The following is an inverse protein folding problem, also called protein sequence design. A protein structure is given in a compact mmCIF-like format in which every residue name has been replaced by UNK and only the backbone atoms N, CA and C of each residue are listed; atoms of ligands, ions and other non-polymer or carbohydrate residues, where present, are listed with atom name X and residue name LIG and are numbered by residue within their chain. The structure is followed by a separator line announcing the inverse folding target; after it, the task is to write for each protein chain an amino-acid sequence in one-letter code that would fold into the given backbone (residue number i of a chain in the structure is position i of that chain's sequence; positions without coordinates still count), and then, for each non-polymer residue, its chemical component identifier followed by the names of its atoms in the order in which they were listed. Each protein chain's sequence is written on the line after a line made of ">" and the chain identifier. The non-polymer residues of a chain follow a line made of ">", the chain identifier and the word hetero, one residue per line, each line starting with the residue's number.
data_IF_046771693902
#
_entry.id   IF_046771693902
#
_cell.length_a   1.000
_cell.length_b   1.000
_cell.length_c   1.000
_cell.angle_alpha   90.00
_cell.angle_beta   90.00
_cell.angle_gamma   90.00
#
_symmetry.space_group_name_H-M   'P 1'
#
loop_
_entity.id
_entity.type
_entity.pdbx_description
1 polymer ?
#
# COMPACT_ATOMS: atom_id res chain seq x y z
N UNK A 1 2.43 -27.78 93.43
CA UNK A 1 1.37 -26.70 92.84
C UNK A 1 1.15 -26.10 91.52
N UNK A 2 0.18 -26.12 90.81
CA UNK A 2 -0.20 -25.95 89.41
C UNK A 2 -0.30 -24.74 88.35
N UNK A 3 0.26 -24.57 87.65
CA UNK A 3 0.71 -23.39 86.67
C UNK A 3 -0.70 -22.59 86.49
N UNK A 4 -0.24 -21.35 86.56
CA UNK A 4 -1.31 -20.27 86.16
C UNK A 4 -0.85 -20.00 84.70
N UNK A 5 -1.64 -20.09 83.72
CA UNK A 5 -1.97 -19.64 82.32
C UNK A 5 -1.67 -18.16 81.90
N UNK A 6 -1.19 -17.57 81.24
CA UNK A 6 -1.54 -16.26 80.64
C UNK A 6 -0.72 -16.59 79.01
N UNK A 7 -1.56 -17.05 78.13
CA UNK A 7 -1.19 -17.07 76.66
C UNK A 7 -2.62 -15.93 76.09
N UNK A 8 -2.72 -14.76 76.59
CA UNK A 8 -3.79 -14.06 75.64
C UNK A 8 -4.12 -13.80 74.05
N UNK A 9 -4.81 -14.91 73.50
CA UNK A 9 -5.68 -14.55 72.59
C UNK A 9 -4.74 -13.54 71.20
N UNK A 10 -4.24 -13.97 70.36
CA UNK A 10 -4.27 -13.35 69.11
C UNK A 10 -4.75 -14.15 68.00
N UNK A 11 -6.37 -13.77 67.42
CA UNK A 11 -6.76 -14.46 66.92
C UNK A 11 -8.09 -13.22 65.81
N UNK A 12 -7.93 -13.57 64.59
CA UNK A 12 -8.48 -12.76 63.71
C UNK A 12 -8.18 -11.55 63.82
N UNK A 13 -7.41 -11.46 62.35
CA UNK A 13 -7.62 -10.36 61.28
C UNK A 13 -7.19 -10.80 60.30
N UNK A 14 -7.30 -11.79 59.30
CA UNK A 14 -6.55 -11.99 58.29
C UNK A 14 -7.39 -12.39 57.07
N UNK A 15 -9.11 -12.19 57.22
CA UNK A 15 -10.13 -11.80 56.25
C UNK A 15 -10.39 -10.43 55.80
N UNK A 16 -10.38 -9.59 56.37
CA UNK A 16 -10.65 -8.37 54.97
C UNK A 16 -9.97 -7.79 54.30
N UNK A 17 -8.30 -7.69 54.72
CA UNK A 17 -6.96 -7.33 53.73
C UNK A 17 -7.51 -7.81 52.62
N UNK A 18 -7.15 -8.74 52.21
CA UNK A 18 -7.24 -9.48 50.75
C UNK A 18 -8.56 -9.31 49.97
N UNK A 19 -9.46 -8.94 50.35
CA UNK A 19 -10.63 -8.63 49.22
C UNK A 19 -10.82 -7.36 48.97
N UNK A 20 -10.01 -6.63 49.70
CA UNK A 20 -10.01 -4.99 49.08
C UNK A 20 -8.58 -4.57 47.78
N UNK A 21 -7.91 -5.53 48.84
CA UNK A 21 -6.44 -5.42 47.34
C UNK A 21 -7.06 -6.32 46.32
N UNK A 22 -7.59 -7.51 46.31
CA UNK A 22 -8.30 -7.76 45.02
C UNK A 22 -9.19 -7.28 44.22
N UNK A 23 -10.33 -6.65 44.64
CA UNK A 23 -11.02 -5.61 44.10
C UNK A 23 -9.55 -4.14 43.39
N UNK A 24 -8.91 -3.98 44.30
CA UNK A 24 -7.52 -3.11 43.78
C UNK A 24 -6.75 -3.25 42.50
N UNK A 25 -6.86 -4.81 42.80
CA UNK A 25 -6.11 -5.50 41.79
C UNK A 25 -6.53 -5.73 40.59
N UNK A 26 -8.01 -6.01 40.26
CA UNK A 26 -8.88 -5.93 39.61
C UNK A 26 -9.33 -4.70 38.66
N UNK A 27 -8.98 -3.33 39.45
CA UNK A 27 -9.21 -2.11 39.20
C UNK A 27 -8.01 -1.88 38.50
N UNK A 28 -6.67 -2.33 38.72
CA UNK A 28 -5.77 -1.86 38.19
C UNK A 28 -5.12 -2.73 37.16
N UNK A 29 -5.93 -4.36 37.30
CA UNK A 29 -5.97 -4.86 35.63
C UNK A 29 -7.00 -4.68 34.69
N UNK A 30 -7.94 -4.04 34.95
CA UNK A 30 -9.03 -3.48 34.26
C UNK A 30 -8.19 -2.32 33.26
N UNK A 31 -7.98 -1.41 34.31
CA UNK A 31 -7.00 0.24 33.76
C UNK A 31 -5.89 -0.33 32.76
N UNK A 32 -4.98 -1.54 32.76
CA UNK A 32 -3.96 -1.89 32.20
C UNK A 32 -4.72 -2.98 31.12
N UNK A 33 -5.75 -3.33 30.97
CA UNK A 33 -6.38 -4.21 29.50
C UNK A 33 -6.91 -2.66 28.51
N UNK A 34 -7.61 -1.81 29.40
CA UNK A 34 -7.68 -0.58 28.79
C UNK A 34 -6.65 -0.02 28.03
N UNK A 35 -5.63 0.74 28.79
CA UNK A 35 -4.86 1.33 28.05
C UNK A 35 -3.98 0.09 26.83
N UNK A 36 -3.71 -0.82 27.55
CA UNK A 36 -3.07 -2.15 26.25
C UNK A 36 -4.04 -1.80 24.89
N UNK A 37 -5.37 -2.43 25.23
CA UNK A 37 -6.56 -2.07 23.79
C UNK A 37 -6.32 -0.85 23.23
N UNK A 38 -6.32 0.29 23.69
CA UNK A 38 -6.09 1.91 23.25
C UNK A 38 -4.86 1.97 22.28
N UNK A 39 -3.82 1.22 22.73
CA UNK A 39 -2.88 1.17 22.33
C UNK A 39 -2.27 0.37 20.94
N UNK A 40 -2.61 -0.89 21.01
CA UNK A 40 -2.91 -1.67 20.26
C UNK A 40 -4.02 -1.34 19.25
N UNK A 41 -5.27 -0.71 19.92
CA UNK A 41 -6.08 0.92 18.65
C UNK A 41 -4.95 1.41 17.80
N UNK A 42 -4.78 2.19 18.61
CA UNK A 42 -3.08 3.46 18.03
C UNK A 42 -2.37 2.81 16.81
N UNK A 43 -1.65 1.39 17.19
CA UNK A 43 -0.68 0.70 16.38
C UNK A 43 -1.57 0.08 15.41
N UNK A 44 -2.39 -0.32 15.44
CA UNK A 44 -3.62 -0.78 14.19
C UNK A 44 -4.13 0.36 13.07
N UNK A 45 -4.44 2.07 13.90
CA UNK A 45 -4.34 2.91 12.79
C UNK A 45 -3.40 3.33 12.48
N UNK A 46 -2.11 3.15 12.58
CA UNK A 46 -0.69 4.03 12.45
C UNK A 46 -0.49 2.65 11.26
N UNK A 47 -0.56 1.53 10.91
CA UNK A 47 -0.03 0.33 9.96
C UNK A 47 -1.27 1.09 9.07
N UNK A 48 -2.32 0.61 9.00
CA UNK A 48 -3.44 1.32 8.17
C UNK A 48 -2.57 2.70 7.25
N UNK A 49 -2.43 3.71 7.90
CA UNK A 49 -1.99 4.60 7.44
C UNK A 49 -1.07 4.49 6.82
N UNK A 50 0.09 4.12 7.25
CA UNK A 50 0.94 3.77 6.05
C UNK A 50 1.15 3.09 5.40
N UNK A 51 0.43 1.50 4.96
CA UNK A 51 -0.02 1.01 3.84
C UNK A 51 -0.70 1.48 3.15
N UNK A 52 -2.15 2.52 3.08
CA UNK A 52 -2.17 3.84 2.30
C UNK A 52 -1.17 4.26 2.23
N UNK A 53 -0.61 5.26 2.58
CA UNK A 53 -0.07 5.80 1.68
C UNK A 53 1.32 5.63 0.94
N UNK A 54 1.82 4.54 1.25
CA UNK A 54 2.63 3.40 0.44
C UNK A 54 2.01 3.24 -0.74
N UNK A 55 0.58 2.83 -0.59
CA UNK A 55 0.06 2.86 -2.19
C UNK A 55 -0.45 3.69 -2.98
N UNK A 56 -0.97 4.66 -2.22
CA UNK A 56 -0.82 6.26 -3.18
C UNK A 56 0.54 6.22 -3.69
N UNK A 57 1.79 6.29 -3.03
CA UNK A 57 2.73 6.54 -3.60
C UNK A 57 3.32 5.60 -4.82
N UNK A 58 3.13 4.53 -4.24
CA UNK A 58 3.21 3.56 -5.65
C UNK A 58 2.22 3.79 -7.24
N UNK A 59 1.00 4.04 -6.67
CA UNK A 59 0.40 4.35 -7.94
C UNK A 59 0.60 5.68 -8.40
N UNK A 60 1.07 6.83 -7.86
CA UNK A 60 1.50 8.02 -8.05
C UNK A 60 3.03 7.95 -9.16
N UNK A 61 3.92 6.73 -8.82
CA UNK A 61 5.10 6.75 -9.38
C UNK A 61 4.30 6.02 -10.42
N UNK A 62 3.90 5.14 -10.67
CA UNK A 62 3.31 4.12 -12.17
C UNK A 62 3.03 4.85 -12.98
N UNK A 63 1.70 5.90 -12.81
CA UNK A 63 1.43 7.31 -13.47
C UNK A 63 2.23 8.62 -13.81
N UNK A 64 3.08 7.75 -12.87
CA UNK A 64 4.30 9.28 -13.28
C UNK A 64 5.34 8.69 -14.80
N UNK A 65 5.36 7.32 -14.27
CA UNK A 65 6.31 6.51 -15.33
C UNK A 65 5.36 6.23 -16.49
N UNK A 66 4.14 5.91 -16.46
CA UNK A 66 3.50 5.48 -17.48
C UNK A 66 3.24 7.07 -18.54
N UNK A 67 3.50 8.43 -17.93
CA UNK A 67 3.03 9.68 -18.60
C UNK A 67 4.51 9.78 -19.33
N UNK A 68 6.04 9.83 -18.39
CA UNK A 68 6.33 9.66 -19.38
C UNK A 68 6.73 9.22 -20.27
N UNK A 69 6.72 7.44 -20.68
CA UNK A 69 6.61 6.44 -21.27
C UNK A 69 6.01 6.82 -22.67
N UNK A 70 4.82 7.52 -22.46
CA UNK A 70 3.79 7.81 -23.45
C UNK A 70 3.95 9.21 -24.39
N UNK A 71 4.98 10.24 -23.56
CA UNK A 71 5.53 11.12 -24.63
C UNK A 71 7.07 10.99 -24.78
N UNK A 72 7.84 10.15 -24.40
CA UNK A 72 8.73 9.40 -25.21
C UNK A 72 8.24 8.83 -26.10
N UNK A 73 7.21 7.70 -26.34
CA UNK A 73 6.96 7.19 -27.36
C UNK A 73 6.43 8.15 -28.51
N UNK A 74 5.55 9.62 -27.77
CA UNK A 74 5.37 10.06 -29.17
C UNK A 74 6.49 10.89 -29.92
N UNK A 75 7.60 11.50 -28.90
CA UNK A 75 8.80 12.01 -29.33
C UNK A 75 9.60 11.17 -30.47
N UNK A 76 9.80 9.53 -30.05
CA UNK A 76 10.02 9.09 -31.12
C UNK A 76 9.50 8.90 -32.40
N UNK A 77 8.15 9.00 -32.27
CA UNK A 77 7.26 9.20 -33.60
C UNK A 77 7.82 9.82 -34.42
N UNK A 78 7.57 11.38 -33.38
CA UNK A 78 7.75 12.74 -33.92
C UNK A 78 9.28 12.63 -34.55
N UNK A 79 10.33 12.26 -33.81
CA UNK A 79 11.37 12.05 -34.63
C UNK A 79 11.82 11.50 -35.84
N UNK A 80 11.22 10.26 -36.06
CA UNK A 80 11.17 9.22 -36.64
C UNK A 80 10.51 10.26 -38.78
N UNK A 81 9.40 10.82 -38.11
CA UNK A 81 7.82 11.11 -39.11
C UNK A 81 9.42 12.64 -39.40
N UNK A 82 10.00 13.36 -38.74
CA UNK A 82 11.19 14.20 -39.37
C UNK A 82 11.97 13.73 -40.07
N UNK A 83 12.68 12.61 -39.63
CA UNK A 83 13.56 12.01 -41.00
C UNK A 83 13.23 11.12 -42.19
N UNK A 84 11.77 10.78 -41.25
CA UNK A 84 11.55 10.38 -42.93
C UNK A 84 11.35 11.20 -43.88
N UNK A 85 10.32 12.85 -44.07
CA UNK A 85 10.44 13.71 -44.83
C UNK A 85 11.52 14.22 -44.98
N UNK A 86 12.83 14.75 -44.32
CA UNK A 86 14.19 14.83 -44.95
C UNK A 86 14.50 13.87 -45.38
N UNK A 87 14.59 12.75 -45.61
CA UNK A 87 15.14 12.04 -46.74
C UNK A 87 14.06 12.08 -47.70
N UNK A 88 12.86 12.13 -47.84
CA UNK A 88 11.93 12.70 -49.24
C UNK A 88 12.61 13.57 -49.79
N UNK A 89 12.94 14.89 -48.95
CA UNK A 89 13.35 15.95 -49.82
C UNK A 89 14.65 15.95 -50.24
N UNK A 90 15.36 15.36 -50.01
CA UNK A 90 16.75 15.19 -49.98
C UNK A 90 16.76 15.02 -51.74
N UNK A 91 17.70 16.21 -52.00
CA UNK A 91 17.58 15.88 -53.47
C UNK A 91 18.54 14.83 -54.57
N UNK A 92 18.64 13.58 -53.69
CA UNK A 92 19.89 12.56 -54.19
C UNK A 92 18.56 11.73 -54.92
N UNK A 93 16.86 11.63 -54.34
CA UNK A 93 15.92 10.71 -54.71
C UNK A 93 16.19 9.72 -53.73
N UNK A 94 16.33 10.16 -52.78
CA UNK A 94 16.87 8.65 -51.65
C UNK A 94 15.57 8.28 -51.04
N UNK A 95 14.39 8.57 -51.76
CA UNK A 95 12.65 7.89 -51.40
C UNK A 95 12.06 8.01 -51.65
N UNK A 96 11.20 7.09 -52.97
CA UNK A 96 10.26 7.34 -54.02
C UNK A 96 9.02 7.70 -53.20
N UNK A 97 8.20 8.56 -53.65
CA UNK A 97 6.54 9.12 -53.42
C UNK A 97 5.96 7.95 -52.32
N UNK A 98 5.91 6.68 -53.32
CA UNK A 98 5.24 5.71 -53.00
C UNK A 98 6.03 5.03 -51.28
N UNK A 99 7.44 4.57 -51.89
CA UNK A 99 7.86 4.35 -50.03
C UNK A 99 7.50 5.33 -48.92
N UNK A 100 8.11 6.07 -48.74
CA UNK A 100 7.27 7.75 -48.55
C UNK A 100 5.56 7.59 -47.58
N UNK A 101 5.10 6.93 -48.91
CA UNK A 101 3.59 6.94 -47.95
C UNK A 101 3.46 5.71 -46.92
N UNK A 102 4.23 4.48 -47.76
CA UNK A 102 3.92 3.24 -46.96
C UNK A 102 5.01 3.52 -45.75
N UNK A 103 5.96 4.38 -45.44
CA UNK A 103 7.09 3.99 -44.22
C UNK A 103 6.17 4.96 -43.31
N UNK A 104 5.70 5.97 -43.47
CA UNK A 104 4.30 6.99 -42.95
C UNK A 104 3.61 5.87 -42.06
N UNK A 105 2.85 5.32 -43.15
CA UNK A 105 1.67 4.48 -42.67
C UNK A 105 1.88 3.79 -42.12
N UNK A 106 2.81 2.68 -41.64
CA UNK A 106 4.28 1.75 -41.01
C UNK A 106 4.47 2.56 -40.11
N UNK A 107 4.95 3.43 -39.78
CA UNK A 107 5.60 4.19 -38.22
C UNK A 107 4.09 4.43 -37.84
N UNK A 108 3.12 4.79 -38.53
CA UNK A 108 1.82 5.25 -37.55
C UNK A 108 1.35 4.22 -37.04
N UNK A 109 1.00 3.56 -37.55
CA UNK A 109 0.30 1.83 -37.61
C UNK A 109 1.02 1.45 -36.24
N UNK A 110 2.34 1.51 -36.55
CA UNK A 110 3.48 1.34 -35.19
C UNK A 110 3.38 1.86 -33.88
N UNK A 111 2.99 3.33 -34.04
CA UNK A 111 2.97 4.18 -33.11
C UNK A 111 1.42 3.77 -32.13
N UNK A 112 0.27 3.77 -33.27
CA UNK A 112 -0.75 3.40 -32.56
C UNK A 112 -0.90 2.01 -32.01
N UNK A 113 -0.19 1.53 -32.63
CA UNK A 113 0.05 -0.57 -31.66
C UNK A 113 0.40 -0.07 -30.16
N UNK A 114 2.21 0.37 -29.76
CA UNK A 114 2.73 0.87 -29.21
C UNK A 114 2.08 1.52 -28.10
N UNK A 115 1.21 2.26 -28.40
CA UNK A 115 0.36 3.41 -27.49
C UNK A 115 -0.56 2.65 -27.07
N UNK A 116 -1.51 1.84 -27.67
CA UNK A 116 -2.46 0.96 -26.89
C UNK A 116 -1.96 -0.49 -25.80
N UNK A 117 -0.81 -0.63 -26.55
CA UNK A 117 -0.13 -2.07 -25.28
C UNK A 117 0.31 -1.18 -24.23
N UNK A 118 1.28 -0.03 -24.24
CA UNK A 118 0.90 1.14 -23.34
C UNK A 118 0.14 1.33 -22.49
N UNK A 119 -1.01 1.83 -22.57
CA UNK A 119 -1.97 1.88 -22.06
C UNK A 119 -3.00 0.61 -21.48
N UNK A 120 -2.88 -0.52 -22.14
CA UNK A 120 -3.15 -1.53 -21.47
C UNK A 120 -2.75 -2.30 -20.81
N UNK A 121 -1.19 -1.86 -20.99
CA UNK A 121 0.07 -2.70 -19.39
C UNK A 121 -0.30 -2.10 -18.28
N UNK A 122 -0.46 -0.57 -18.45
CA UNK A 122 -0.48 0.55 -17.23
C UNK A 122 -1.82 0.43 -16.95
N UNK A 123 -3.57 0.00 -17.59
CA UNK A 123 -4.30 -0.31 -16.87
C UNK A 123 -4.32 -1.75 -15.76
N UNK A 124 -3.67 -3.24 -16.61
CA UNK A 124 -3.55 -4.40 -16.10
C UNK A 124 -2.45 -4.00 -15.27
N UNK A 125 -1.46 -3.57 -14.75
CA UNK A 125 -0.94 -3.04 -13.64
C UNK A 125 -1.42 -2.18 -12.43
N UNK A 126 -2.27 -1.00 -12.84
CA UNK A 126 -3.27 -0.60 -11.85
C UNK A 126 -4.23 -1.63 -11.46
N UNK A 127 -4.83 -2.42 -12.23
CA UNK A 127 -5.79 -3.10 -11.52
C UNK A 127 -5.60 -3.86 -10.48
N UNK A 128 -4.41 -4.62 -10.96
CA UNK A 128 -3.68 -5.78 -9.79
C UNK A 128 -2.93 -4.92 -8.70
N UNK A 129 -2.49 -3.83 -8.82
CA UNK A 129 -1.81 -2.88 -7.47
C UNK A 129 -3.33 -2.79 -6.69
N UNK A 130 -4.50 -2.27 -6.77
CA UNK A 130 -5.60 -1.94 -6.57
C UNK A 130 -6.26 -3.24 -6.03
N UNK A 131 -6.28 -4.80 -6.32
CA UNK A 131 -6.99 -6.02 -6.13
C UNK A 131 -5.76 -6.07 -4.89
N UNK A 132 -4.52 -6.16 -5.03
CA UNK A 132 -3.78 -6.77 -4.15
C UNK A 132 -3.68 -6.38 -3.04
N UNK A 133 -3.79 -4.91 -2.96
CA UNK A 133 -4.32 -3.56 -1.89
C UNK A 133 -5.36 -4.09 -1.39
N UNK A 134 -6.62 -4.27 -1.87
CA UNK A 134 -7.91 -4.55 -1.27
C UNK A 134 -7.59 -5.69 -0.80
N UNK A 135 -6.71 -7.03 -1.52
CA UNK A 135 -6.95 -8.49 -0.68
C UNK A 135 -6.39 -7.97 0.79
N UNK A 136 -4.96 -7.36 0.80
CA UNK A 136 -3.86 -7.24 2.08
C UNK A 136 -4.94 -6.46 3.09
N UNK A 137 -5.73 -5.67 2.84
CA UNK A 137 -6.48 -5.32 3.68
C UNK A 137 -7.66 -6.08 4.43
N UNK A 138 -7.93 -7.11 3.54
CA UNK A 138 -9.45 -7.79 3.77
C UNK A 138 -8.58 -9.21 4.93
N UNK A 139 -7.54 -9.19 4.68
CA UNK A 139 -6.89 -10.60 5.48
C UNK A 139 -6.76 -9.72 6.85
N UNK A 140 -6.19 -8.25 6.99
CA UNK A 140 -6.20 -8.39 8.18
C UNK A 140 -7.37 -7.89 9.01
N UNK A 141 -8.81 -7.52 8.07
CA UNK A 141 -9.73 -7.64 8.96
C UNK A 141 -9.72 -8.75 9.70
N UNK A 142 -10.35 -10.42 9.25
CA UNK A 142 -10.03 -11.51 9.35
C UNK A 142 -8.99 -11.62 10.92
N UNK A 143 -8.18 -11.46 10.68
CA UNK A 143 -7.19 -11.31 12.32
C UNK A 143 -7.51 -10.43 13.46
N UNK A 144 -8.11 -9.28 13.21
CA UNK A 144 -8.95 -8.67 14.11
C UNK A 144 -10.06 -9.75 14.77
N UNK A 145 -10.66 -10.55 14.22
CA UNK A 145 -12.28 -10.93 14.68
C UNK A 145 -11.94 -12.46 15.01
N UNK A 146 -10.47 -13.08 15.39
CA UNK A 146 -10.04 -14.42 15.94
C UNK A 146 -8.65 -13.90 17.36
N UNK A 147 -9.00 -13.21 17.73
CA UNK A 147 -8.34 -12.77 19.28
C UNK A 147 -9.29 -12.04 20.08
#
# INVERSE_FOLDING_TARGET
>A
MISVLSFGNMAMAAGVTDAKKDKQQQKAAEQNRKAFEKAAKKDVKKSKRGDEASYQQEMARAKTQYNRDKDRLKDEYNRRQHELRDRYRADDNSLSRTDYEQEKARMKANYERERDALQARYEQDRDNRQQNWEASRGNMSLISFNR
#
